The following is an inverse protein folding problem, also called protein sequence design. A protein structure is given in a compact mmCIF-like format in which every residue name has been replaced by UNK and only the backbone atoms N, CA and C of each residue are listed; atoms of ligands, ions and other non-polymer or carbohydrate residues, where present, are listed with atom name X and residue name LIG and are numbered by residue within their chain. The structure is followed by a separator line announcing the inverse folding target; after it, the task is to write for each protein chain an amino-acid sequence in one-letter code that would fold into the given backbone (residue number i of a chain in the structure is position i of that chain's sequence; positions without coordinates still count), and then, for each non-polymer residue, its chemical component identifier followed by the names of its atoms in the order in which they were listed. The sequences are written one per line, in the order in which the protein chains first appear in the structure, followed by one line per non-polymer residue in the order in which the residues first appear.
data_IF_160535606840
#
_entry.id   IF_160535606840
#
_cell.length_a   1.000
_cell.length_b   1.000
_cell.length_c   1.000
_cell.angle_alpha   90.00
_cell.angle_beta   90.00
_cell.angle_gamma   90.00
#
_symmetry.space_group_name_H-M   'P 1'
#
loop_
_entity.id
_entity.type
_entity.pdbx_description
1 polymer ?
#
# COMPACT_ATOMS: atom_id res chain seq x y z
N UNK A 1 19.92 -21.83 -28.45
CA UNK A 1 18.77 -20.53 -28.71
C UNK A 1 17.93 -20.33 -27.35
N UNK A 2 18.25 -19.33 -26.58
CA UNK A 2 18.14 -19.36 -25.37
C UNK A 2 17.01 -17.75 -25.87
N UNK A 3 15.71 -18.15 -26.21
CA UNK A 3 14.76 -17.37 -26.45
C UNK A 3 14.42 -16.40 -25.09
N UNK A 4 14.86 -15.29 -24.92
CA UNK A 4 14.54 -14.61 -23.39
C UNK A 4 13.34 -14.23 -23.05
N UNK A 5 12.50 -14.87 -21.97
CA UNK A 5 11.41 -14.63 -21.37
C UNK A 5 12.12 -13.05 -21.17
N UNK A 6 11.80 -11.84 -21.34
CA UNK A 6 11.70 -10.52 -20.99
C UNK A 6 10.29 -10.61 -19.86
N UNK A 7 10.90 -10.25 -19.31
CA UNK A 7 9.44 -10.56 -18.09
C UNK A 7 9.39 -8.37 -17.75
N UNK A 8 8.67 -8.60 -18.67
CA UNK A 8 8.39 -6.76 -18.89
C UNK A 8 7.73 -6.53 -17.80
N UNK A 9 8.01 -5.79 -16.58
CA UNK A 9 7.29 -4.97 -15.89
C UNK A 9 6.42 -3.78 -16.24
N UNK A 10 5.65 -4.01 -17.23
CA UNK A 10 4.59 -2.66 -17.43
C UNK A 10 3.60 -3.00 -17.11
N UNK A 11 3.61 -2.01 -16.44
CA UNK A 11 2.53 -1.13 -15.71
C UNK A 11 2.30 -0.86 -14.36
N UNK A 12 2.98 0.07 -13.65
CA UNK A 12 2.71 0.51 -12.34
C UNK A 12 1.63 2.03 -12.66
N UNK A 13 0.42 1.19 -13.06
CA UNK A 13 -0.66 1.50 -13.36
C UNK A 13 -1.47 0.79 -11.84
N UNK A 14 -2.37 1.48 -10.90
CA UNK A 14 -3.53 0.55 -9.70
C UNK A 14 -4.49 0.32 -10.22
N UNK A 15 -4.45 0.21 -12.28
CA UNK A 15 -5.59 -0.24 -12.75
C UNK A 15 -5.62 -1.64 -12.61
N UNK A 16 -6.97 -2.31 -12.81
CA UNK A 16 -7.90 -3.52 -12.70
C UNK A 16 -7.20 -3.97 -14.74
N UNK A 17 -5.98 -4.32 -14.54
CA UNK A 17 -5.30 -4.95 -15.93
C UNK A 17 -6.12 -5.92 -16.13
N UNK A 18 -6.53 -6.11 -17.26
CA UNK A 18 -7.31 -7.85 -17.66
C UNK A 18 -6.08 -9.00 -18.29
N UNK A 19 -6.06 -9.69 -16.99
CA UNK A 19 -5.16 -11.01 -17.21
C UNK A 19 -5.21 -11.42 -18.77
N UNK A 20 -6.10 -11.71 -19.07
CA UNK A 20 -6.62 -12.68 -20.15
C UNK A 20 -5.76 -11.78 -21.52
N UNK A 21 -6.95 -10.48 -21.46
CA UNK A 21 -6.38 -9.66 -22.70
C UNK A 21 -5.07 -9.69 -22.71
N UNK A 22 -3.67 -9.12 -21.75
CA UNK A 22 -2.33 -8.64 -21.73
C UNK A 22 -1.83 -9.45 -21.47
N UNK A 23 -2.12 -10.93 -21.31
CA UNK A 23 -1.68 -12.25 -21.84
C UNK A 23 -0.15 -12.22 -20.77
N UNK A 24 -0.98 -11.83 -19.17
CA UNK A 24 -0.36 -12.07 -17.80
C UNK A 24 -0.92 -12.87 -17.05
N UNK A 25 0.71 -13.82 -16.96
CA UNK A 25 0.13 -15.38 -16.24
C UNK A 25 0.02 -14.99 -14.43
N UNK A 26 0.73 -14.13 -14.36
CA UNK A 26 0.79 -13.61 -12.96
C UNK A 26 0.34 -12.43 -12.92
N UNK A 27 -0.54 -11.39 -11.67
CA UNK A 27 -0.47 -10.52 -10.96
C UNK A 27 -0.61 -10.39 -9.81
N UNK A 28 0.50 -9.51 -8.91
CA UNK A 28 -0.31 -9.09 -7.78
C UNK A 28 -0.90 -7.98 -7.26
N UNK A 29 -2.08 -8.30 -6.65
CA UNK A 29 -3.05 -7.34 -6.07
C UNK A 29 -3.02 -6.90 -4.86
N UNK A 30 -3.51 -5.94 -4.82
CA UNK A 30 -3.82 -5.55 -2.69
C UNK A 30 -5.08 -5.37 -2.84
N UNK A 31 -5.76 -5.99 -2.83
CA UNK A 31 -7.38 -5.89 -2.61
C UNK A 31 -7.94 -6.49 -1.23
N UNK A 32 -9.20 -6.40 -0.98
CA UNK A 32 -9.63 -7.24 0.50
C UNK A 32 -11.33 -8.23 -0.88
N UNK A 33 -11.10 -7.63 -1.84
CA UNK A 33 -12.26 -8.01 -3.05
C UNK A 33 -11.68 -8.86 -3.90
N UNK A 34 -10.75 -10.06 -4.32
CA UNK A 34 -10.13 -10.04 -5.17
C UNK A 34 -11.43 -11.23 -6.49
N UNK A 35 -11.29 -10.25 -7.84
CA UNK A 35 -11.95 -11.08 -8.57
C UNK A 35 -12.18 -12.52 -8.55
N UNK A 36 -13.26 -12.64 -8.35
CA UNK A 36 -14.15 -14.41 -8.29
C UNK A 36 -13.93 -15.16 -9.54
N UNK A 37 -14.01 -14.47 -10.99
CA UNK A 37 -13.43 -15.23 -11.90
C UNK A 37 -12.04 -15.80 -12.03
N UNK A 38 -11.00 -14.61 -11.65
CA UNK A 38 -9.69 -15.26 -11.11
C UNK A 38 -9.31 -16.03 -9.62
N UNK A 39 -8.07 -17.37 -9.93
CA UNK A 39 -7.76 -17.56 -9.22
C UNK A 39 -7.01 -16.47 -8.01
N UNK A 40 -7.05 -16.58 -7.17
CA UNK A 40 -6.26 -15.82 -5.48
C UNK A 40 -5.62 -16.40 -4.56
N UNK A 41 -4.17 -16.31 -4.77
CA UNK A 41 -3.55 -17.02 -3.34
C UNK A 41 -3.17 -15.82 -2.69
N UNK A 42 -3.61 -15.64 -1.48
CA UNK A 42 -3.32 -14.78 -0.57
C UNK A 42 -1.86 -15.21 -0.40
N UNK A 43 -1.13 -14.05 0.13
CA UNK A 43 0.66 -14.18 0.23
C UNK A 43 0.76 -13.48 1.75
N UNK A 44 -0.05 -12.57 2.15
CA UNK A 44 0.30 -11.47 3.18
C UNK A 44 -0.63 -10.70 3.11
N UNK A 45 -1.04 -9.40 4.65
CA UNK A 45 -1.39 -8.79 4.22
C UNK A 45 -0.34 -7.34 4.18
N UNK A 46 -1.14 -5.75 3.72
CA UNK A 46 -0.61 -4.70 3.54
C UNK A 46 -1.27 -3.63 4.09
N UNK A 47 -0.27 -3.34 4.96
CA UNK A 47 -0.95 -2.37 6.16
C UNK A 47 -0.85 -0.78 5.22
N UNK A 48 -1.64 -0.06 6.31
CA UNK A 48 -1.20 1.45 5.59
C UNK A 48 -0.89 2.13 6.94
N UNK A 49 -0.10 3.08 6.55
CA UNK A 49 0.45 4.44 7.51
C UNK A 49 0.28 5.65 7.28
N UNK A 50 -0.41 6.82 8.13
CA UNK A 50 0.07 8.07 7.52
C UNK A 50 0.84 8.90 7.95
N UNK A 51 1.56 9.52 7.05
CA UNK A 51 3.17 9.93 7.18
C UNK A 51 3.31 11.48 6.70
N UNK A 52 4.29 12.35 6.81
CA UNK A 52 4.29 13.34 6.27
C UNK A 52 6.16 13.46 6.94
N UNK A 53 5.94 14.73 5.97
CA UNK A 53 7.77 14.83 6.32
C UNK A 53 7.91 15.59 7.80
N UNK A 54 9.08 15.99 8.34
CA UNK A 54 9.57 16.42 9.56
C UNK A 54 9.44 18.01 9.77
N UNK A 55 9.38 18.66 8.05
CA UNK A 55 9.55 20.21 7.78
C UNK A 55 8.31 20.59 7.30
N UNK A 56 7.29 19.41 7.07
CA UNK A 56 5.76 19.99 7.02
C UNK A 56 5.12 19.62 8.02
N UNK A 57 5.86 19.04 8.91
CA UNK A 57 4.57 18.92 10.30
C UNK A 57 5.52 20.27 11.39
N UNK A 58 6.56 20.68 11.17
CA UNK A 58 7.34 21.89 11.68
C UNK A 58 6.46 23.07 11.65
N UNK A 59 5.85 23.40 9.84
CA UNK A 59 5.38 25.00 9.58
C UNK A 59 3.61 24.63 10.40
N UNK A 60 3.12 23.08 10.05
CA UNK A 60 1.68 22.90 10.58
C UNK A 60 1.28 22.55 11.05
N UNK A 61 2.14 22.28 12.35
CA UNK A 61 1.79 20.80 13.07
C UNK A 61 1.65 19.54 13.19
N UNK A 62 1.95 18.80 14.19
CA UNK A 62 1.73 17.50 14.38
C UNK A 62 0.17 16.75 14.69
N UNK A 63 -0.66 16.35 13.72
CA UNK A 63 -2.09 15.63 14.39
C UNK A 63 -2.27 14.69 15.01
N UNK A 64 -2.63 14.72 16.49
CA UNK A 64 -2.95 13.89 17.51
C UNK A 64 -3.61 12.91 17.07
N UNK A 65 -4.85 13.24 16.43
CA UNK A 65 -6.31 12.44 16.25
C UNK A 65 -6.63 12.49 14.69
N UNK A 66 -7.47 11.54 14.61
CA UNK A 66 -7.77 11.30 13.01
C UNK A 66 -8.49 12.71 12.44
N UNK A 67 -9.22 14.01 13.57
CA UNK A 67 -10.29 14.61 13.34
C UNK A 67 -9.37 15.89 12.97
N UNK A 68 -7.88 15.79 13.39
CA UNK A 68 -7.05 17.27 13.29
C UNK A 68 -6.45 16.61 11.47
N UNK A 69 -6.77 16.00 10.75
CA UNK A 69 -6.52 15.86 9.23
C UNK A 69 -7.23 16.96 8.72
N UNK A 70 -8.27 17.34 9.06
CA UNK A 70 -9.29 17.82 8.74
C UNK A 70 -8.37 19.43 8.16
N UNK A 71 -7.53 19.63 8.84
CA UNK A 71 -6.91 21.74 8.94
C UNK A 71 -5.61 20.90 8.05
N UNK A 72 -5.14 20.08 7.96
CA UNK A 72 -4.03 19.53 7.02
C UNK A 72 -4.13 19.39 5.53
N UNK A 73 -2.43 19.87 4.51
CA UNK A 73 -3.47 19.62 3.19
C UNK A 73 -2.57 17.63 3.27
N UNK A 74 -3.56 16.90 3.16
CA UNK A 74 -3.62 15.43 2.63
C UNK A 74 -3.67 15.12 1.45
N UNK A 75 -2.91 14.75 1.22
CA UNK A 75 -2.49 14.20 -0.54
C UNK A 75 -3.57 13.12 -1.10
N UNK A 76 -4.51 13.31 -1.75
CA UNK A 76 -5.61 12.45 -2.19
C UNK A 76 -4.88 11.18 -3.17
N UNK A 77 -5.43 9.41 -2.59
CA UNK A 77 -5.26 8.53 -3.54
C UNK A 77 -6.81 8.27 -4.15
N UNK A 78 -6.53 8.30 -5.51
CA UNK A 78 -7.95 8.64 -5.75
C UNK A 78 -8.59 7.74 -5.85
N UNK A 79 -8.33 6.04 -5.87
CA UNK A 79 -9.11 5.64 -5.49
C UNK A 79 -9.26 4.86 -4.30
N UNK A 80 -9.14 5.28 -3.54
CA UNK A 80 -9.30 5.27 -2.15
C UNK A 80 -10.99 6.45 -1.46
N UNK A 81 -10.69 7.58 -2.20
CA UNK A 81 -11.75 8.47 -1.66
C UNK A 81 -11.16 9.22 -0.91
N UNK A 82 -12.23 10.22 -0.82
CA UNK A 82 -11.63 11.06 0.36
C UNK A 82 -11.66 11.16 1.57
N UNK A 83 -12.62 9.80 1.98
CA UNK A 83 -12.85 9.53 3.62
C UNK A 83 -11.36 8.34 3.88
N UNK A 84 -10.52 8.87 4.78
CA UNK A 84 -10.11 8.10 5.62
C UNK A 84 -10.71 7.28 7.01
N UNK A 85 -10.24 6.18 7.30
CA UNK A 85 -11.20 5.37 7.89
C UNK A 85 -10.29 4.53 8.68
N UNK A 86 -10.08 5.02 9.95
CA UNK A 86 -9.68 4.64 11.28
C UNK A 86 -10.05 3.70 12.37
N UNK A 87 -9.49 3.01 13.21
CA UNK A 87 -9.85 2.35 14.38
C UNK A 87 -8.73 2.31 15.42
N UNK A 88 -9.23 2.85 16.60
CA UNK A 88 -8.61 2.99 17.68
C UNK A 88 -8.08 1.99 18.74
N UNK A 89 -7.68 1.90 19.48
CA UNK A 89 -7.15 0.58 20.03
C UNK A 89 -8.01 0.26 21.11
N UNK A 90 -9.16 0.73 22.29
CA UNK A 90 -10.48 0.14 21.92
C UNK A 90 -11.55 -0.13 20.99
N UNK A 91 -11.03 -0.43 19.45
CA UNK A 91 -11.66 -0.73 18.53
C UNK A 91 -12.82 0.05 18.07
N UNK A 92 -13.10 1.76 18.45
CA UNK A 92 -13.94 2.46 17.63
C UNK A 92 -13.60 2.90 16.76
N UNK A 93 -14.59 2.83 15.81
CA UNK A 93 -14.33 3.69 14.43
C UNK A 93 -14.04 5.24 14.59
N UNK A 94 -12.94 5.36 13.38
CA UNK A 94 -13.04 7.12 13.26
C UNK A 94 -13.51 6.91 11.66
N UNK A 95 -14.18 7.95 11.26
CA UNK A 95 -13.76 8.55 9.73
C UNK A 95 -14.10 9.89 9.19
N UNK A 96 -12.76 10.42 8.95
CA UNK A 96 -12.86 11.75 8.62
C UNK A 96 -12.53 12.13 7.41
N UNK A 97 -13.11 13.14 6.38
CA UNK A 97 -13.10 13.66 5.71
C UNK A 97 -11.74 14.39 4.96
N UNK A 98 -10.83 14.01 4.39
CA UNK A 98 -9.64 14.86 4.39
C UNK A 98 -9.74 15.67 2.69
N UNK A 99 -8.91 16.77 2.88
CA UNK A 99 -9.04 17.55 2.08
C UNK A 99 -7.72 18.18 1.33
N UNK A 100 -7.50 18.40 0.30
CA UNK A 100 -6.01 19.02 -0.01
C UNK A 100 -6.29 19.33 -1.79
N UNK A 101 -5.16 19.83 -2.48
CA UNK A 101 -5.06 20.43 -3.49
C UNK A 101 -4.39 19.40 -4.23
N UNK A 102 -3.65 18.40 -3.85
CA UNK A 102 -2.94 17.26 -5.15
C UNK A 102 -3.98 15.87 -4.92
N UNK A 103 -3.97 15.21 -5.89
CA UNK A 103 -4.34 14.05 -6.12
C UNK A 103 -3.67 13.19 -7.33
N UNK A 104 -3.57 11.60 -6.96
CA UNK A 104 -3.15 11.07 -7.83
C UNK A 104 -3.67 9.58 -7.22
N UNK A 105 -3.11 9.03 -8.99
CA UNK A 105 -3.72 7.75 -8.80
C UNK A 105 -2.50 6.26 -8.71
N UNK A 106 -1.30 7.18 -8.34
CA UNK A 106 -0.37 6.04 -8.01
C UNK A 106 0.53 7.09 -6.44
N UNK A 107 0.14 5.93 -5.51
CA UNK A 107 0.89 6.12 -4.39
C UNK A 107 2.56 6.18 -4.04
N UNK A 108 2.91 6.20 -5.47
CA UNK A 108 4.79 6.66 -5.51
C UNK A 108 4.62 8.08 -5.90
N UNK A 109 3.95 8.45 -6.40
CA UNK A 109 3.96 9.74 -6.68
C UNK A 109 3.24 11.05 -5.48
N UNK A 110 1.96 10.39 -4.72
CA UNK A 110 2.37 10.76 -3.24
C UNK A 110 3.06 10.93 -2.35
N UNK A 111 4.03 9.60 -2.76
CA UNK A 111 5.06 9.75 -1.19
C UNK A 111 5.83 10.41 -1.83
N UNK A 112 6.64 10.93 -3.18
CA UNK A 112 7.02 11.54 -3.44
C UNK A 112 7.25 13.07 -3.18
N UNK A 113 5.56 13.38 -3.36
CA UNK A 113 5.10 14.34 -2.83
C UNK A 113 5.20 15.01 -1.59
N UNK A 114 5.04 13.53 -0.39
CA UNK A 114 5.11 13.48 1.10
C UNK A 114 6.77 14.45 1.24
N UNK A 115 7.52 13.44 0.77
CA UNK A 115 8.92 13.87 1.08
C UNK A 115 9.50 15.14 0.36
N UNK A 116 8.43 15.85 -0.04
CA UNK A 116 8.83 16.91 -0.77
C UNK A 116 7.64 17.86 0.11
N UNK A 117 7.53 17.64 0.96
CA UNK A 117 6.84 18.56 1.92
C UNK A 117 5.46 19.06 1.82
N UNK A 118 5.16 18.97 0.11
CA UNK A 118 3.57 18.45 -0.20
C UNK A 118 2.17 18.40 1.16
N UNK A 119 2.47 17.72 1.65
CA UNK A 119 1.38 17.41 2.53
C UNK A 119 1.71 16.00 3.03
N UNK A 120 0.55 15.54 4.22
CA UNK A 120 0.37 14.21 4.10
C UNK A 120 -0.01 13.32 3.55
N UNK A 121 0.50 12.04 3.08
CA UNK A 121 -0.43 10.83 2.85
C UNK A 121 -0.86 9.86 3.55
N UNK A 122 -1.89 8.99 3.43
CA UNK A 122 -1.34 7.42 3.51
C UNK A 122 -0.70 6.87 2.98
N UNK A 123 0.45 6.10 2.92
CA UNK A 123 1.00 5.08 2.30
C UNK A 123 1.01 3.80 2.84
N UNK A 124 1.47 2.80 1.75
CA UNK A 124 1.50 1.38 2.59
C UNK A 124 3.36 1.29 3.09
N UNK A 125 2.82 0.30 4.02
CA UNK A 125 4.11 0.29 5.22
C UNK A 125 4.87 -0.26 4.39
N UNK A 126 5.40 -0.93 3.42
CA UNK A 126 6.12 -1.87 2.30
C UNK A 126 7.22 -0.13 1.63
N UNK A 127 6.33 0.64 1.40
CA UNK A 127 7.11 2.04 0.47
C UNK A 127 7.15 3.19 1.73
N UNK A 128 6.63 3.20 2.90
CA UNK A 128 6.99 4.36 3.94
C UNK A 128 7.64 3.76 4.73
N UNK A 129 8.31 2.80 5.15
CA UNK A 129 9.39 1.85 6.25
C UNK A 129 10.44 2.31 6.53
N UNK A 130 11.09 2.52 5.33
CA UNK A 130 12.25 2.94 4.87
C UNK A 130 12.52 4.68 5.63
N UNK A 131 11.54 5.38 4.28
CA UNK A 131 11.80 7.19 4.80
C UNK A 131 11.39 6.78 6.47
N UNK A 132 10.26 6.31 7.07
CA UNK A 132 10.16 6.48 8.25
C UNK A 132 10.98 5.97 9.17
N UNK A 133 11.91 5.28 9.11
CA UNK A 133 13.49 4.56 9.61
C UNK A 133 14.48 5.50 9.63
N UNK A 134 14.57 5.66 8.50
CA UNK A 134 15.55 7.26 8.19
C UNK A 134 15.37 8.65 8.81
N UNK A 135 14.14 8.30 9.19
CA UNK A 135 13.36 10.57 9.69
C UNK A 135 13.42 11.12 9.02
N UNK A 136 13.33 10.70 7.70
CA UNK A 136 12.77 11.35 6.17
C UNK A 136 11.39 11.42 6.01
N UNK A 137 10.57 10.74 6.86
CA UNK A 137 9.12 10.68 7.16
C UNK A 137 9.03 10.40 8.39
N UNK A 138 7.64 10.69 9.43
CA UNK A 138 7.03 10.56 10.61
C UNK A 138 6.49 10.27 10.48
N UNK A 139 6.06 8.56 10.88
CA UNK A 139 4.71 8.19 11.34
C UNK A 139 3.89 9.07 12.25
N UNK A 140 2.58 8.92 11.61
CA UNK A 140 1.31 9.96 12.46
C UNK A 140 0.03 9.10 13.00
N UNK A 141 -0.15 9.62 13.85
CA UNK A 141 -1.32 8.82 14.21
C UNK A 141 -1.25 7.23 14.59
N UNK A 142 -0.15 6.77 15.45
CA UNK A 142 0.67 5.55 15.62
C UNK A 142 -0.31 4.62 16.39
N UNK A 143 -1.47 4.93 17.38
CA UNK A 143 -2.21 4.80 17.75
C UNK A 143 -3.97 4.42 17.00
N UNK A 144 -4.05 5.11 16.04
CA UNK A 144 -5.06 4.40 15.02
C UNK A 144 -4.52 3.59 13.73
N UNK A 145 -5.13 2.54 13.87
CA UNK A 145 -5.30 1.78 12.44
C UNK A 145 -5.71 1.72 11.44
N UNK A 146 -5.34 1.54 10.51
CA UNK A 146 -6.02 1.97 9.16
C UNK A 146 -6.73 0.25 8.69
N UNK A 147 -7.42 0.21 7.89
CA UNK A 147 -8.00 -0.87 7.70
C UNK A 147 -7.12 -1.45 6.37
N UNK A 148 -6.73 -3.35 6.99
CA UNK A 148 -5.53 -3.81 6.07
C UNK A 148 -6.51 -4.46 5.14
N UNK A 149 -5.39 -4.25 3.98
CA UNK A 149 -5.48 -4.98 2.83
C UNK A 149 -4.85 -6.69 2.23
N UNK A 150 -5.60 -7.42 2.27
CA UNK A 150 -4.71 -8.55 1.63
C UNK A 150 -3.93 -8.43 0.20
N UNK A 151 -2.64 -8.56 0.45
CA UNK A 151 -1.95 -9.19 -1.07
C UNK A 151 -2.26 -10.31 -1.52
N UNK A 152 -2.63 -10.31 -2.83
CA UNK A 152 -3.06 -11.76 -3.26
C UNK A 152 -2.05 -11.82 -4.86
N UNK A 153 -1.51 -13.50 -4.90
CA UNK A 153 -0.91 -13.25 -6.26
C UNK A 153 -2.44 -14.01 -6.47
N UNK A 154 -2.69 -13.34 -7.97
CA UNK A 154 -3.96 -13.53 -9.01
C UNK A 154 -3.45 -14.24 -10.39
N UNK A 155 -4.27 -15.23 -11.10
CA UNK A 155 -4.08 -15.78 -12.13
C UNK A 155 -5.20 -16.81 -12.48
N UNK A 156 -5.21 -16.75 -13.90
CA UNK A 156 -6.51 -17.45 -14.45
C UNK A 156 -6.80 -18.74 -14.55
N UNK A 157 -5.69 -19.50 -14.29
CA UNK A 157 -6.01 -20.75 -14.29
C UNK A 157 -4.89 -21.18 -13.65
N UNK A 158 -5.24 -23.05 -12.88
CA UNK A 158 -4.54 -23.61 -11.52
C UNK A 158 -3.62 -24.54 -12.83
N UNK A 159 -5.04 -25.30 -13.71
CA UNK A 159 -4.38 -26.09 -15.09
C UNK A 159 -3.23 -25.96 -16.06
N UNK A 160 -3.38 -24.61 -16.35
CA UNK A 160 -2.13 -24.22 -17.16
C UNK A 160 -0.82 -23.15 -16.58
N UNK A 161 -1.17 -23.18 -15.66
CA UNK A 161 -0.12 -22.07 -14.78
C UNK A 161 1.25 -23.04 -15.10
N UNK A 162 2.13 -21.89 -15.67
CA UNK A 162 3.54 -22.61 -15.94
C UNK A 162 4.27 -23.00 -14.53
N UNK A 163 4.66 -23.52 -14.82
CA UNK A 163 5.69 -24.35 -13.76
C UNK A 163 6.79 -23.28 -12.96
N UNK A 164 7.72 -22.56 -13.58
CA UNK A 164 8.14 -21.07 -13.21
C UNK A 164 7.17 -20.57 -12.33
N UNK A 165 5.99 -19.77 -13.10
CA UNK A 165 5.44 -18.96 -12.29
C UNK A 165 4.44 -19.39 -11.15
N UNK A 166 4.32 -21.22 -10.94
CA UNK A 166 3.88 -22.00 -9.71
C UNK A 166 4.83 -21.64 -8.73
N UNK A 167 5.99 -21.79 -9.20
CA UNK A 167 7.28 -21.80 -8.63
C UNK A 167 7.86 -20.53 -7.49
N UNK A 168 7.62 -19.10 -8.61
CA UNK A 168 7.09 -18.22 -7.90
C UNK A 168 6.17 -18.23 -7.05
N UNK A 169 4.94 -18.63 -7.38
CA UNK A 169 3.96 -18.04 -6.37
C UNK A 169 4.38 -19.05 -4.99
N UNK A 170 4.73 -19.77 -5.09
CA UNK A 170 4.98 -20.73 -4.21
C UNK A 170 6.25 -20.37 -3.07
N UNK A 171 7.35 -19.91 -3.90
CA UNK A 171 7.91 -19.02 -2.83
C UNK A 171 7.78 -17.59 -2.38
N UNK A 172 6.91 -17.11 -3.29
CA UNK A 172 6.29 -15.30 -2.63
C UNK A 172 5.26 -16.07 -1.48
N UNK A 173 4.83 -16.86 -1.41
CA UNK A 173 4.04 -17.60 -0.33
C UNK A 173 4.74 -18.25 0.96
N UNK A 174 6.01 -18.74 0.87
CA UNK A 174 6.65 -19.27 1.69
C UNK A 174 7.11 -17.98 2.46
N UNK A 175 7.91 -17.21 2.13
CA UNK A 175 8.85 -15.83 2.23
C UNK A 175 8.18 -14.57 3.04
N UNK A 176 6.75 -14.60 2.02
CA UNK A 176 6.14 -13.20 2.81
C UNK A 176 4.19 -13.75 4.06
N UNK A 177 4.64 -15.11 3.58
CA UNK A 177 3.08 -15.71 4.06
C UNK A 177 3.24 -16.23 6.13
N UNK A 178 2.20 -16.08 6.56
CA UNK A 178 2.24 -16.07 8.13
C UNK A 178 3.10 -15.33 8.97
N UNK A 179 4.47 -14.78 8.46
CA UNK A 179 4.95 -13.85 9.12
C UNK A 179 4.49 -12.64 8.96
N UNK A 180 4.26 -11.62 10.37
CA UNK A 180 4.87 -10.79 10.02
C UNK A 180 5.95 -9.98 9.12
N UNK A 181 5.13 -9.48 7.91
CA UNK A 181 5.78 -8.43 6.94
C UNK A 181 6.70 -7.82 7.45
N UNK A 182 8.11 -8.00 6.62
CA UNK A 182 9.36 -7.65 7.04
C UNK A 182 9.62 -5.84 7.27
N UNK A 183 8.71 -5.13 6.41
CA UNK A 183 8.91 -3.88 6.55
C UNK A 183 7.46 -3.32 7.38
N UNK A 184 7.05 -4.09 8.51
CA UNK A 184 6.14 -3.99 9.17
C UNK A 184 6.96 -4.00 10.48
N UNK A 185 7.70 -5.12 10.49
CA UNK A 185 8.68 -4.76 11.85
C UNK A 185 9.60 -3.57 11.33
N UNK A 186 9.87 -3.24 10.46
CA UNK A 186 10.74 -1.91 10.85
C UNK A 186 10.15 -0.62 11.35
N UNK A 187 8.59 -0.13 11.48
CA UNK A 187 7.57 0.70 11.83
C UNK A 187 7.89 0.62 13.34
N UNK A 188 7.96 -0.47 14.22
CA UNK A 188 7.81 -0.98 15.25
C UNK A 188 9.19 -0.75 16.52
N UNK A 189 10.05 -0.36 14.98
CA UNK A 189 12.04 -0.11 15.75
C UNK A 189 11.92 1.38 16.04
N UNK A 190 11.14 1.95 15.10
CA UNK A 190 11.12 3.39 15.09
C UNK A 190 10.04 4.40 15.70
N UNK A 191 9.75 3.30 17.05
CA UNK A 191 8.88 4.00 18.60
C UNK A 191 9.45 3.61 19.09
#
# INVERSE_FOLDING_TARGET
SLVGSEMCIRDRGDGTSNLVEERIDLALRITNEPDSSLIARKLTVCRSVVCASPRYLARHGTPTTPQDLAQHHCLRYAPLGDIWRFKDQAGVAHAVEISGNFGANDATVLLQATLADAGLSRQPTYAAAQYIRSGELVHLLPDYEMAELGLYAVYTSRRHLPATTRTLVDFLAEDLGDKEPPWDALLRRAA
#
